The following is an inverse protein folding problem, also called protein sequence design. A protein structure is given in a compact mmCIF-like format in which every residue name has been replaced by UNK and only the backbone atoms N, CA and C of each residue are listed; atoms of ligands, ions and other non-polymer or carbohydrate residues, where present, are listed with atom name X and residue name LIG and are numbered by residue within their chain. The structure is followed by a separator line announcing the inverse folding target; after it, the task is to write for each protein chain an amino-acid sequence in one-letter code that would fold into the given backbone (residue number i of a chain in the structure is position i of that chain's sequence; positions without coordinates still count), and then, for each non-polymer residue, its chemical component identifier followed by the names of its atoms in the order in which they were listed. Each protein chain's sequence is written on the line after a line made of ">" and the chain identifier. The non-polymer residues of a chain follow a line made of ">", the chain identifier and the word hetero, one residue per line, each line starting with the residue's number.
data_IF_762661151069
#
_entry.id   IF_762661151069
#
_cell.length_a   1.000
_cell.length_b   1.000
_cell.length_c   1.000
_cell.angle_alpha   90.00
_cell.angle_beta   90.00
_cell.angle_gamma   90.00
#
_symmetry.space_group_name_H-M   'P 1'
#
loop_
_entity.id
_entity.type
_entity.pdbx_description
1 polymer ?
#
# COMPACT_ATOMS: atom_id res chain seq x y z
N UNK A 1 -11.37 11.27 9.38
CA UNK A 1 -10.32 10.26 9.07
C UNK A 1 -9.87 9.00 8.71
N UNK A 2 -10.70 9.38 7.60
CA UNK A 2 -10.89 8.31 6.64
C UNK A 2 -10.63 8.83 4.97
N UNK A 3 -9.52 9.23 4.96
CA UNK A 3 -8.83 9.84 3.26
C UNK A 3 -7.87 9.56 2.86
N UNK A 4 -7.04 8.30 3.80
CA UNK A 4 -5.74 7.66 3.52
C UNK A 4 -6.09 6.95 2.10
N UNK A 5 -4.62 7.22 1.40
CA UNK A 5 -4.87 6.74 0.15
C UNK A 5 -4.39 5.73 -0.03
N UNK A 6 -4.48 4.44 -0.27
CA UNK A 6 -4.32 2.71 -0.77
C UNK A 6 -4.64 1.83 -1.86
N UNK A 7 -3.44 1.40 -1.82
CA UNK A 7 -3.15 0.17 -2.96
C UNK A 7 -3.49 -1.21 -2.50
N UNK A 8 -3.76 -2.01 -3.43
CA UNK A 8 -3.69 -3.33 -3.12
C UNK A 8 -3.06 -4.20 -3.69
N UNK A 9 -2.01 -5.29 -2.93
CA UNK A 9 -1.25 -5.52 -3.47
C UNK A 9 -1.09 -7.48 -3.71
N UNK A 10 -2.66 -7.81 -2.44
CA UNK A 10 -2.76 -9.39 -2.47
C UNK A 10 -4.44 -9.18 -2.75
N UNK A 11 -4.47 -10.49 -3.43
CA UNK A 11 -5.81 -11.04 -4.22
C UNK A 11 -6.50 -10.46 -5.27
N UNK A 12 -7.59 -10.50 -5.37
CA UNK A 12 -8.50 -10.63 -6.87
C UNK A 12 -8.31 -8.86 -7.21
N UNK A 13 -8.30 -8.11 -6.29
CA UNK A 13 -8.36 -6.67 -6.24
C UNK A 13 -7.34 -6.22 -6.60
N UNK A 14 -6.15 -6.98 -6.80
CA UNK A 14 -4.60 -6.33 -7.19
C UNK A 14 -4.36 -5.54 -8.02
N UNK A 15 -4.20 -4.24 -7.64
CA UNK A 15 -3.49 -3.31 -8.41
C UNK A 15 -4.59 -1.87 -8.51
N UNK A 16 -5.70 -2.10 -8.09
CA UNK A 16 -6.20 -1.05 -7.15
C UNK A 16 -5.87 -0.02 -6.64
N UNK A 17 -5.83 1.03 -6.82
CA UNK A 17 -5.35 2.10 -6.01
C UNK A 17 -6.60 2.67 -5.84
N UNK A 18 -6.86 3.72 -4.38
CA UNK A 18 -8.60 4.50 -4.15
C UNK A 18 -8.09 4.79 -2.80
N UNK A 19 -9.27 5.65 -2.66
CA UNK A 19 -8.94 6.33 -0.93
C UNK A 19 -10.34 5.45 0.16
N UNK A 20 -9.67 5.04 0.76
CA UNK A 20 -10.48 4.57 2.03
C UNK A 20 -11.94 4.99 2.53
N UNK A 21 -12.76 4.57 1.84
CA UNK A 21 -14.78 5.00 2.12
C UNK A 21 -14.49 4.68 3.76
N UNK A 22 -14.53 3.16 3.78
CA UNK A 22 -15.09 3.10 5.25
C UNK A 22 -14.09 1.94 5.71
N UNK A 23 -14.28 1.65 7.07
CA UNK A 23 -13.30 1.30 7.95
C UNK A 23 -14.09 0.14 8.83
N UNK A 24 -14.10 -1.15 8.72
CA UNK A 24 -14.65 -2.16 10.03
C UNK A 24 -13.50 -2.52 10.91
N UNK A 25 -13.61 -1.99 12.29
CA UNK A 25 -12.68 -2.63 13.14
C UNK A 25 -12.97 -3.49 13.73
N UNK A 26 -13.86 -4.10 13.89
CA UNK A 26 -14.17 -5.56 14.55
C UNK A 26 -13.63 -6.89 13.48
N UNK A 27 -13.13 -6.43 11.85
CA UNK A 27 -12.93 -7.19 11.21
C UNK A 27 -11.51 -6.82 9.91
N UNK A 28 -10.83 -5.85 10.92
CA UNK A 28 -9.88 -5.17 10.58
C UNK A 28 -9.95 -4.93 8.87
N UNK A 29 -10.49 -4.23 8.42
CA UNK A 29 -11.52 -4.72 6.75
C UNK A 29 -11.44 -3.23 6.56
N UNK A 30 -10.80 -2.82 5.51
CA UNK A 30 -11.35 -1.63 4.64
C UNK A 30 -11.98 -1.40 3.39
N UNK A 31 -13.12 -0.41 2.85
CA UNK A 31 -13.38 -0.74 1.75
C UNK A 31 -13.04 0.70 1.04
N UNK A 32 -12.55 0.40 -0.03
CA UNK A 32 -11.79 0.99 -1.32
C UNK A 32 -12.22 1.52 -2.11
N UNK A 33 -12.50 2.89 -2.91
CA UNK A 33 -13.20 3.33 -3.73
C UNK A 33 -12.18 3.04 -5.05
N UNK A 34 -13.02 2.26 -5.74
CA UNK A 34 -13.21 1.87 -6.92
C UNK A 34 -13.47 0.28 -6.63
N UNK A 35 -13.44 -0.34 -5.80
CA UNK A 35 -13.44 -2.00 -5.36
C UNK A 35 -15.08 -2.14 -4.97
N UNK A 36 -15.89 -2.15 -5.91
CA UNK A 36 -17.16 -2.61 -6.16
C UNK A 36 -17.75 -3.86 -6.68
N UNK A 37 -18.22 -4.65 -6.33
CA UNK A 37 -19.16 -5.80 -6.90
C UNK A 37 -20.03 -6.05 -7.38
N UNK A 38 -20.73 -6.34 -8.42
CA UNK A 38 -21.99 -6.18 -9.07
C UNK A 38 -22.60 -7.45 -8.62
N UNK A 39 -23.79 -7.36 -8.09
CA UNK A 39 -24.73 -8.34 -7.28
C UNK A 39 -26.07 -8.73 -8.54
N UNK A 40 -26.06 -10.12 -8.75
CA UNK A 40 -27.13 -10.35 -9.58
C UNK A 40 -28.55 -9.31 -10.00
N UNK A 41 -28.93 -8.71 -9.16
CA UNK A 41 -30.07 -7.68 -9.14
C UNK A 41 -29.45 -6.38 -9.51
N UNK A 42 -27.82 -5.89 -9.93
CA UNK A 42 -27.44 -4.94 -10.34
C UNK A 42 -27.32 -4.08 -9.17
N UNK A 43 -27.29 -4.56 -7.67
CA UNK A 43 -27.04 -3.96 -6.79
C UNK A 43 -25.18 -3.45 -6.37
N UNK A 44 -24.66 -2.87 -6.42
CA UNK A 44 -22.94 -2.47 -6.51
C UNK A 44 -22.91 -2.53 -4.67
N UNK A 45 -22.11 -3.45 -4.33
CA UNK A 45 -21.53 -3.40 -3.07
C UNK A 45 -20.32 -3.29 -2.79
N UNK A 46 -19.76 -2.57 -1.65
CA UNK A 46 -18.45 -2.09 -1.49
C UNK A 46 -17.68 -3.78 -0.86
N UNK A 47 -16.82 -3.71 -1.57
CA UNK A 47 -15.71 -5.03 -1.25
C UNK A 47 -14.92 -4.90 -0.16
N UNK A 48 -14.80 -5.33 1.17
CA UNK A 48 -13.98 -5.08 2.04
C UNK A 48 -13.19 -6.57 1.78
N UNK A 49 -11.48 -5.28 1.95
CA UNK A 49 -10.29 -6.02 1.93
C UNK A 49 -9.69 -6.06 3.40
N UNK A 50 -9.09 -7.42 3.67
CA UNK A 50 -8.36 -7.04 5.01
C UNK A 50 -6.92 -6.40 5.08
N UNK A 51 -7.02 -5.04 5.59
CA UNK A 51 -6.16 -4.60 6.07
C UNK A 51 -4.17 -4.91 5.59
N UNK A 52 -3.71 -6.34 6.21
CA UNK A 52 -2.79 -6.93 5.23
C UNK A 52 -2.40 -7.02 4.16
N UNK A 53 -3.56 -6.88 2.96
CA UNK A 53 -3.47 -6.90 1.65
C UNK A 53 -3.08 -5.83 0.76
N UNK A 54 -3.14 -4.62 1.77
CA UNK A 54 -3.17 -2.79 1.54
C UNK A 54 -2.02 -2.08 1.47
N UNK A 55 -1.25 -1.38 0.99
CA UNK A 55 -0.06 -0.80 1.34
C UNK A 55 -1.02 0.70 1.44
N UNK A 56 -0.39 1.65 1.66
CA UNK A 56 -0.98 3.15 1.88
C UNK A 56 0.06 3.94 1.44
N UNK A 57 -0.03 4.42 0.11
CA UNK A 57 -0.01 5.36 -0.96
C UNK A 57 0.38 6.96 0.07
N UNK A 58 -0.37 7.19 0.31
CA UNK A 58 -0.47 8.80 0.81
C UNK A 58 -1.58 8.46 2.26
N UNK A 59 -0.78 9.55 3.36
CA UNK A 59 -1.68 9.55 4.71
C UNK A 59 -1.68 11.11 4.41
N UNK A 60 -3.37 11.22 5.36
CA UNK A 60 -4.00 12.57 5.28
C UNK A 60 -3.27 12.68 7.02
N UNK A 61 -2.79 13.88 7.20
CA UNK A 61 -2.20 14.46 8.59
C UNK A 61 -2.69 15.40 9.20
N UNK A 62 -4.29 15.42 8.61
CA UNK A 62 -5.17 16.74 9.42
C UNK A 62 -5.01 16.85 10.71
N UNK A 63 -4.66 15.52 11.28
CA UNK A 63 -5.19 15.41 12.57
C UNK A 63 -3.83 15.15 14.34
N UNK A 64 -3.94 16.35 15.06
CA UNK A 64 -2.67 16.43 15.78
C UNK A 64 -2.52 15.47 16.72
N UNK A 65 -3.67 14.17 16.84
CA UNK A 65 -3.24 13.10 17.64
C UNK A 65 -2.20 12.17 16.94
N UNK A 66 -2.54 12.06 16.07
CA UNK A 66 -1.92 11.36 14.68
C UNK A 66 -0.69 11.52 14.25
N UNK A 67 -0.26 13.05 14.17
CA UNK A 67 0.96 14.16 14.86
C UNK A 67 1.90 13.30 15.39
N UNK A 68 1.32 13.34 17.05
CA UNK A 68 1.50 13.08 17.69
C UNK A 68 2.51 11.62 17.59
N UNK A 69 1.53 10.98 17.32
CA UNK A 69 1.87 9.45 17.36
C UNK A 69 2.74 8.70 16.42
N UNK A 70 3.03 9.81 15.27
CA UNK A 70 3.53 9.55 14.37
C UNK A 70 5.40 10.05 14.76
N UNK A 71 5.15 11.29 15.31
CA UNK A 71 6.41 11.90 16.05
C UNK A 71 7.06 11.01 17.21
N UNK A 72 6.48 10.19 17.93
CA UNK A 72 7.12 9.23 19.03
C UNK A 72 7.27 8.03 18.42
N UNK A 73 6.89 7.27 17.43
CA UNK A 73 7.64 6.44 16.42
C UNK A 73 9.10 6.63 16.25
N UNK A 74 10.19 6.00 17.18
CA UNK A 74 11.45 6.66 16.64
C UNK A 74 11.66 6.10 15.38
N UNK A 75 12.56 7.24 14.68
CA UNK A 75 12.78 7.32 13.20
C UNK A 75 14.25 6.11 13.14
N UNK A 76 14.26 5.69 13.96
CA UNK A 76 15.56 4.38 14.53
C UNK A 76 15.39 3.01 13.78
N UNK A 77 14.28 2.99 13.35
CA UNK A 77 14.15 1.63 12.28
C UNK A 77 13.85 1.88 10.69
N UNK A 78 13.99 3.20 10.64
CA UNK A 78 13.54 3.64 9.13
C UNK A 78 14.96 4.29 8.45
N UNK A 79 15.61 4.27 8.86
CA UNK A 79 16.90 4.86 8.67
C UNK A 79 18.00 3.61 8.34
N UNK A 80 17.66 2.11 8.59
CA UNK A 80 17.94 1.02 9.35
C UNK A 80 17.69 0.19 7.72
N UNK A 81 16.47 0.36 7.36
CA UNK A 81 15.99 -0.02 6.06
C UNK A 81 16.30 0.55 4.43
N UNK A 82 16.22 2.04 5.06
CA UNK A 82 16.72 2.62 4.01
C UNK A 82 18.40 2.67 3.39
N UNK A 83 19.44 2.05 4.34
CA UNK A 83 21.29 1.43 4.09
C UNK A 83 20.34 0.25 3.95
N UNK A 84 19.94 -0.44 4.15
CA UNK A 84 19.30 -1.98 3.56
C UNK A 84 19.09 -2.02 1.79
N UNK A 85 18.23 -0.61 1.67
CA UNK A 85 17.77 -0.78 0.13
C UNK A 85 18.97 -0.34 -0.64
N UNK A 86 19.68 0.69 -0.27
CA UNK A 86 20.97 1.20 -1.01
C UNK A 86 22.17 0.22 -1.00
N UNK A 87 21.92 -0.71 -0.49
CA UNK A 87 23.07 -2.00 -0.14
C UNK A 87 22.80 -3.55 -1.49
N UNK A 88 21.25 -3.34 -2.44
CA UNK A 88 21.20 -4.22 -2.78
C UNK A 88 20.52 -3.82 -4.50
N UNK A 89 21.30 -2.37 -4.68
CA UNK A 89 21.29 -2.79 -6.00
C UNK A 89 22.39 -2.60 -6.79
N UNK A 90 24.07 -2.69 -5.70
CA UNK A 90 24.97 -3.28 -6.01
C UNK A 90 25.07 -4.90 -5.66
N UNK A 91 25.30 -5.64 -6.81
CA UNK A 91 25.69 -6.78 -6.66
C UNK A 91 24.36 -7.77 -7.58
N UNK A 92 24.75 -8.42 -8.96
CA UNK A 92 24.74 -9.02 -9.44
C UNK A 92 23.45 -9.28 -10.71
N UNK A 93 23.95 -8.44 -11.76
CA UNK A 93 23.44 -9.36 -13.11
C UNK A 93 24.77 -9.48 -13.63
N UNK A 94 24.53 -11.10 -14.09
CA UNK A 94 25.78 -11.77 -14.86
C UNK A 94 25.94 -10.83 -16.41
N UNK A 95 27.42 -10.85 -16.68
CA UNK A 95 27.75 -10.77 -17.76
C UNK A 95 27.32 -11.90 -18.86
N UNK A 96 26.98 -10.90 -20.16
CA UNK A 96 27.30 -12.02 -21.32
C UNK A 96 27.65 -10.90 -22.10
N UNK A 97 28.83 -11.49 -22.23
CA UNK A 97 29.27 -11.19 -24.01
C UNK A 97 28.61 -11.31 -25.01
N UNK A 98 28.42 -10.35 -26.06
CA UNK A 98 28.22 -10.71 -27.31
C UNK A 98 28.98 -9.69 -28.16
N UNK A 99 29.99 -10.10 -29.37
CA UNK A 99 31.20 -9.80 -30.23
C UNK A 99 29.91 -9.35 -31.24
N UNK A 100 30.88 -8.48 -31.72
CA UNK A 100 31.09 -8.02 -33.25
C UNK A 100 30.07 -7.33 -33.54
N UNK A 101 29.80 -5.84 -34.72
CA UNK A 101 30.30 -6.01 -36.42
C UNK A 101 30.52 -4.48 -36.49
N UNK A 102 31.90 -4.27 -36.73
CA UNK A 102 32.43 -3.25 -37.47
C UNK A 102 31.72 -3.20 -39.46
#
# INVERSE_FOLDING_TARGET
>A
MTDDTVKVIRGEYKGIAGKVTKISSDSNSVAIEGNKKEKLKGEKIDVYIHSTNVIITSLNTDDKWRLKILEKKPKSKIKSIKNKAKKKDDVKLPAKKKDDVK
#
